data_IF_903939203896
#
_entry.id   IF_903939203896
#
_cell.length_a   1.000
_cell.length_b   1.000
_cell.length_c   1.000
_cell.angle_alpha   90.00
_cell.angle_beta   90.00
_cell.angle_gamma   90.00
#
_symmetry.space_group_name_H-M   'P 1'
#
loop_
_entity.id
_entity.type
_entity.pdbx_description
1 polymer ?
#
# COMPACT_ATOMS: atom_id res chain seq x y z
N UNK A 1 -8.77 12.66 15.64
CA UNK A 1 -8.00 13.17 14.40
C UNK A 1 -6.62 13.20 14.46
N UNK A 2 -5.63 12.63 13.82
CA UNK A 2 -4.17 11.97 14.00
C UNK A 2 -3.38 12.77 14.23
N UNK A 3 -2.75 13.41 15.56
CA UNK A 3 -1.64 14.45 16.29
C UNK A 3 -0.56 14.83 15.47
N UNK A 4 -0.51 13.93 14.06
CA UNK A 4 0.65 14.66 13.65
C UNK A 4 0.69 15.83 12.51
N UNK A 5 1.91 16.24 13.42
CA UNK A 5 2.40 17.87 13.08
C UNK A 5 3.13 17.23 11.96
N UNK A 6 3.34 17.59 11.07
CA UNK A 6 3.90 17.46 9.84
C UNK A 6 4.95 18.41 9.03
N UNK A 7 6.34 18.41 8.81
CA UNK A 7 6.83 19.46 8.45
C UNK A 7 7.70 19.06 6.85
N UNK A 8 6.86 19.17 5.89
CA UNK A 8 7.52 18.62 4.64
C UNK A 8 8.66 19.55 4.19
N UNK A 9 9.50 20.46 4.88
CA UNK A 9 10.28 21.43 4.56
C UNK A 9 11.63 20.11 4.95
N UNK A 10 11.61 19.74 6.27
CA UNK A 10 12.60 19.79 6.94
C UNK A 10 12.42 17.80 6.99
N UNK A 11 11.82 17.33 6.26
CA UNK A 11 10.72 15.58 6.04
C UNK A 11 10.93 15.20 6.98
N UNK A 12 10.24 15.56 8.03
CA UNK A 12 9.79 15.22 9.49
C UNK A 12 8.12 14.82 9.64
N UNK A 13 7.57 14.36 10.85
CA UNK A 13 6.87 14.13 11.80
C UNK A 13 6.67 13.74 12.64
N UNK A 14 6.49 14.50 13.30
CA UNK A 14 6.05 14.61 15.49
C UNK A 14 4.87 14.27 15.58
N UNK A 15 4.30 13.21 16.32
CA UNK A 15 3.52 13.07 17.40
C UNK A 15 3.60 13.62 18.60
N UNK A 16 2.21 14.34 19.18
CA UNK A 16 1.64 14.44 20.42
C UNK A 16 2.60 13.63 21.80
N UNK A 17 2.73 12.65 21.80
CA UNK A 17 3.35 11.49 22.81
C UNK A 17 5.24 11.33 22.60
N UNK A 18 5.38 12.02 21.82
CA UNK A 18 6.94 12.25 21.50
C UNK A 18 7.91 11.52 20.24
N UNK A 19 6.73 10.70 19.49
CA UNK A 19 7.35 9.57 18.24
C UNK A 19 7.36 11.05 17.21
N UNK A 20 9.03 10.54 16.53
CA UNK A 20 9.06 11.11 15.55
C UNK A 20 9.52 10.32 14.47
N UNK A 21 9.12 10.59 12.81
CA UNK A 21 9.38 9.71 11.87
C UNK A 21 10.00 10.86 11.09
N UNK A 22 11.44 10.42 10.52
CA UNK A 22 12.80 11.18 9.80
C UNK A 22 12.14 10.32 8.53
N UNK A 23 11.64 11.08 7.14
CA UNK A 23 11.90 10.39 6.08
C UNK A 23 13.04 11.20 5.04
N UNK A 24 12.94 10.22 4.20
CA UNK A 24 13.67 9.98 3.18
C UNK A 24 13.72 9.50 1.46
N UNK A 25 13.73 10.23 0.55
CA UNK A 25 13.00 10.57 -0.92
C UNK A 25 11.72 11.22 -1.03
N UNK A 26 11.08 10.65 -1.75
CA UNK A 26 10.10 11.45 -2.00
C UNK A 26 8.51 10.56 -1.48
N UNK A 27 7.21 10.60 -1.64
CA UNK A 27 6.60 9.73 -1.39
C UNK A 27 5.92 9.22 -2.26
N UNK A 28 6.13 9.28 -3.24
CA UNK A 28 5.51 9.03 -4.56
C UNK A 28 6.45 7.82 -5.19
N UNK A 29 7.75 8.11 -4.80
CA UNK A 29 9.38 7.12 -5.44
C UNK A 29 9.02 5.72 -4.82
N UNK A 30 10.17 5.10 -5.49
CA UNK A 30 10.17 3.69 -5.02
C UNK A 30 11.31 3.61 -3.22
N UNK A 31 11.71 4.91 -3.52
CA UNK A 31 12.99 5.07 -2.51
C UNK A 31 12.77 5.73 -1.16
N UNK A 32 11.12 5.63 -1.19
CA UNK A 32 10.92 6.47 0.36
C UNK A 32 10.95 5.58 1.49
N UNK A 33 11.28 6.23 2.16
CA UNK A 33 11.67 5.49 3.63
C UNK A 33 11.43 6.67 4.45
N UNK A 34 11.46 6.07 5.57
CA UNK A 34 11.15 6.68 7.20
C UNK A 34 11.97 6.03 8.57
N UNK A 35 12.60 6.91 8.79
CA UNK A 35 13.33 6.33 10.47
C UNK A 35 12.67 6.76 11.59
N UNK A 36 12.03 5.87 12.15
CA UNK A 36 10.95 6.25 13.04
C UNK A 36 12.27 6.55 14.48
N UNK A 37 12.07 7.29 15.65
CA UNK A 37 12.44 7.55 16.86
C UNK A 37 11.96 7.91 18.07
N UNK A 38 12.29 8.17 19.26
CA UNK A 38 12.09 8.98 19.92
C UNK A 38 10.12 8.53 21.13
N UNK A 39 10.20 7.43 20.70
CA UNK A 39 8.91 6.09 21.05
C UNK A 39 8.85 6.70 22.49
N UNK A 40 8.16 6.74 23.27
CA UNK A 40 8.10 6.73 25.46
C UNK A 40 8.40 4.91 25.44
N UNK A 41 9.05 4.59 26.70
CA UNK A 41 8.75 3.45 27.31
C UNK A 41 7.88 2.82 27.25
N UNK A 42 6.86 3.37 27.84
CA UNK A 42 5.73 3.13 28.69
C UNK A 42 4.49 2.05 27.17
N UNK A 43 5.45 2.35 25.75
CA UNK A 43 3.92 2.36 24.77
C UNK A 43 4.80 0.91 24.29
N UNK A 44 3.66 -0.21 23.94
CA UNK A 44 3.73 -1.43 23.31
C UNK A 44 3.97 -1.16 21.80
N UNK A 45 5.25 -2.51 21.67
CA UNK A 45 5.64 -3.04 20.41
C UNK A 45 4.05 -2.23 19.37
N UNK A 46 2.90 -2.96 19.84
CA UNK A 46 2.14 -2.96 18.39
C UNK A 46 1.57 -1.49 18.51
N UNK A 47 1.22 -0.66 19.25
CA UNK A 47 1.27 0.87 19.37
C UNK A 47 2.32 1.22 18.68
N UNK A 48 3.61 1.05 18.85
CA UNK A 48 4.53 1.56 18.02
C UNK A 48 4.37 1.54 16.61
N UNK A 49 3.97 0.21 16.37
CA UNK A 49 3.30 -0.11 14.55
C UNK A 49 2.44 1.15 14.20
N UNK A 50 1.50 1.05 14.93
CA UNK A 50 0.34 1.47 14.78
C UNK A 50 0.42 3.29 14.50
N UNK A 51 1.72 3.97 15.60
CA UNK A 51 2.29 5.48 15.28
C UNK A 51 3.33 4.95 14.24
N UNK A 52 3.85 4.45 13.67
CA UNK A 52 4.27 4.25 12.52
C UNK A 52 3.98 4.88 11.21
N UNK A 53 2.80 3.83 11.05
CA UNK A 53 1.81 3.58 9.87
C UNK A 53 1.21 4.99 9.76
N UNK A 54 0.77 5.22 10.83
CA UNK A 54 -0.50 6.71 10.66
C UNK A 54 0.60 7.92 10.49
N UNK A 55 1.63 7.82 11.05
CA UNK A 55 2.89 8.91 10.54
C UNK A 55 3.12 8.60 9.31
N UNK A 56 3.54 7.84 8.73
CA UNK A 56 3.85 7.70 7.31
C UNK A 56 2.24 7.86 6.41
N UNK A 57 1.21 7.87 6.79
CA UNK A 57 0.06 8.28 6.06
C UNK A 57 -0.44 9.52 6.30
N UNK A 58 0.06 10.20 7.27
CA UNK A 58 0.08 11.93 7.45
C UNK A 58 1.20 12.64 6.58
N UNK A 59 2.26 11.97 6.72
CA UNK A 59 3.27 12.81 5.77
C UNK A 59 2.44 12.67 4.41
N UNK A 60 2.64 11.42 3.81
CA UNK A 60 1.87 11.30 2.45
C UNK A 60 0.33 12.10 2.04
N UNK A 61 0.02 12.40 2.90
CA UNK A 61 -1.47 12.87 2.42
C UNK A 61 -1.02 14.42 2.93
N UNK A 62 -0.05 14.86 3.66
CA UNK A 62 0.70 16.70 3.86
C UNK A 62 0.92 16.64 2.53
N UNK A 63 1.73 16.01 1.89
CA UNK A 63 2.42 16.13 0.73
C UNK A 63 1.61 16.17 -0.49
N UNK A 64 0.22 15.51 -0.71
CA UNK A 64 -0.91 15.51 -1.09
C UNK A 64 -1.89 16.56 -1.58
N UNK A 65 -1.82 17.25 -0.19
CA UNK A 65 -2.72 18.94 0.05
C UNK A 65 -1.43 20.04 -0.38
N UNK A 66 -0.62 19.65 -1.10
CA UNK A 66 0.31 20.38 -1.95
C UNK A 66 0.00 20.40 -2.81
N UNK A 67 -0.53 19.43 -4.13
CA UNK A 67 -0.57 19.62 -5.31
C UNK A 67 -2.18 19.49 -5.41
N UNK A 68 -2.62 21.17 -6.13
CA UNK A 68 -3.55 21.31 -6.12
C UNK A 68 -4.18 20.47 -7.32
N UNK A 69 -5.02 18.98 -7.08
CA UNK A 69 -5.53 18.34 -8.24
C UNK A 69 -5.04 16.62 -7.96
N UNK A 70 -6.27 16.38 -6.65
CA UNK A 70 -6.50 15.06 -7.14
C UNK A 70 -7.48 14.46 -6.40
N UNK A 71 -8.77 15.10 -6.15
CA UNK A 71 -10.19 14.46 -5.46
C UNK A 71 -9.97 13.27 -5.54
N UNK A 72 -10.09 12.35 -3.92
CA UNK A 72 -10.92 11.90 -3.44
C UNK A 72 -11.04 10.54 -5.07
N UNK A 73 -10.64 9.10 -4.45
CA UNK A 73 -11.63 8.33 -4.82
C UNK A 73 -11.62 7.39 -3.14
N UNK A 74 -12.67 7.83 -2.72
CA UNK A 74 -13.60 6.73 -1.68
C UNK A 74 -14.60 5.60 -2.91
N UNK A 75 -14.29 4.50 -2.43
CA UNK A 75 -15.11 3.84 -1.60
C UNK A 75 -14.71 2.83 -1.33
N UNK A 76 -14.96 3.21 0.65
CA UNK A 76 -16.12 3.08 1.15
C UNK A 76 -16.64 1.17 1.16
N UNK A 77 -16.13 0.31 2.52
CA UNK A 77 -15.95 -0.60 3.49
C UNK A 77 -17.56 -1.24 3.64
N UNK A 78 -17.93 -2.08 3.56
CA UNK A 78 -18.99 -3.17 4.49
C UNK A 78 -18.41 -4.86 4.36
N UNK A 79 -18.36 -4.87 5.90
CA UNK A 79 -19.06 -5.51 6.15
C UNK A 79 -19.28 -7.24 5.99
N UNK A 80 -19.18 -8.09 6.39
CA UNK A 80 -19.93 -9.47 6.24
C UNK A 80 -19.28 -10.72 5.61
N UNK A 81 -19.63 -11.90 5.75
CA UNK A 81 -19.11 -13.26 5.36
C UNK A 81 -19.09 -13.60 4.31
N UNK A 82 -18.58 -14.07 2.91
CA UNK A 82 -18.55 -15.01 2.09
C UNK A 82 -17.45 -15.49 1.60
N UNK A 83 -16.34 -16.60 1.96
CA UNK A 83 -15.88 -17.48 0.76
C UNK A 83 -17.04 -18.48 0.47
N UNK A 84 -16.59 -19.05 -0.67
CA UNK A 84 -15.61 -18.86 -2.15
C UNK A 84 -16.27 -18.83 -3.42
N UNK A 85 -15.94 -18.36 -4.43
CA UNK A 85 -15.98 -18.64 -5.96
C UNK A 85 -14.82 -17.98 -6.59
N UNK A 86 -14.06 -19.29 -6.56
CA UNK A 86 -12.86 -19.12 -8.32
C UNK A 86 -13.57 -19.46 -9.36
N UNK A 87 -13.35 -18.40 -10.21
CA UNK A 87 -14.13 -18.80 -11.15
C UNK A 87 -12.64 -18.11 -12.21
N UNK A 88 -12.40 -19.11 -12.59
CA UNK A 88 -11.35 -19.55 -13.61
C UNK A 88 -11.53 -19.32 -15.09
N UNK A 89 -10.52 -18.68 -15.64
CA UNK A 89 -10.62 -18.48 -17.34
C UNK A 89 -8.91 -18.67 -17.47
N UNK A 90 -8.23 -19.31 -17.64
CA UNK A 90 -6.79 -19.42 -18.40
C UNK A 90 -7.43 -19.34 -19.89
N UNK A 91 -7.00 -18.78 -20.31
CA UNK A 91 -6.77 -18.44 -21.86
C UNK A 91 -5.65 -19.35 -22.43
N UNK A 92 -5.52 -20.76 -22.43
CA UNK A 92 -4.77 -21.02 -23.19
C UNK A 92 -4.79 -22.18 -24.43
N UNK A 93 -4.33 -22.04 -26.07
CA UNK A 93 -5.29 -22.51 -26.52
C UNK A 93 -4.36 -24.27 -26.38
N UNK A 94 -5.22 -25.21 -26.48
CA UNK A 94 -5.08 -26.75 -26.79
C UNK A 94 -5.04 -26.83 -27.96
N UNK A 95 -3.53 -27.17 -28.22
CA UNK A 95 -2.91 -27.91 -29.65
C UNK A 95 -3.67 -29.40 -29.53
N UNK A 96 -4.06 -29.85 -30.51
CA UNK A 96 -4.82 -31.02 -30.75
C UNK A 96 -3.87 -31.48 -31.95
N UNK A 97 -2.91 -32.59 -32.11
CA UNK A 97 -2.70 -33.83 -33.11
C UNK A 97 -3.69 -34.45 -33.68
N UNK A 98 -3.54 -34.16 -34.85
CA UNK A 98 -4.52 -34.73 -35.94
C UNK A 98 -3.37 -35.27 -36.73
N UNK A 99 -3.26 -36.90 -36.57
CA UNK A 99 -3.14 -38.27 -37.69
C UNK A 99 -3.32 -38.31 -38.60
N UNK A 100 -3.14 -38.31 -39.76
CA UNK A 100 -4.19 -38.46 -40.78
C UNK A 100 -3.55 -39.59 -41.68
N UNK A 101 -4.10 -40.97 -41.23
CA UNK A 101 -3.22 -42.52 -42.22
C UNK A 101 -3.36 -41.89 -43.82
N UNK A 102 -2.26 -42.03 -43.89
CA UNK A 102 -1.96 -42.85 -45.60
C UNK A 102 -2.45 -43.84 -45.99
N UNK A 103 -3.86 -44.35 -46.56
CA UNK A 103 -4.08 -44.69 -47.51
C UNK A 103 -3.43 -45.36 -48.57
N UNK A 104 -2.21 -46.28 -49.08
CA UNK A 104 -1.72 -45.87 -50.57
C UNK A 104 -2.87 -47.42 -50.94
N UNK A 105 -3.87 -47.38 -52.14
CA UNK A 105 -4.56 -47.90 -53.04
C UNK A 105 -3.30 -48.39 -53.88
N UNK A 106 -2.83 -49.60 -54.56
CA UNK A 106 -2.35 -50.42 -56.00
C UNK A 106 -1.56 -49.48 -57.16
#
# INVERSE_FOLDING_TARGET
>A
MSEWEVDIAAKRARHSCGAEIIFSGHPESNSFDGKPNGFPAEITAIEQVVLIRTGFEAYRKAHQKKSPGHSQLRRKSSTAERRPVIKSKSNRPIMSLKRSTTESSD
#
